data_IF_685226169336
#
_entry.id   IF_685226169336
#
_cell.length_a   1.000
_cell.length_b   1.000
_cell.length_c   1.000
_cell.angle_alpha   90.00
_cell.angle_beta   90.00
_cell.angle_gamma   90.00
#
_symmetry.space_group_name_H-M   'P 1'
#
loop_
_entity.id
_entity.type
_entity.pdbx_description
1 polymer ?
#
# COMPACT_ATOMS: atom_id res chain seq x y z
N UNK A 1 35.90 45.11 3.92
CA UNK A 1 34.90 44.75 2.69
C UNK A 1 34.48 42.47 3.01
N UNK A 2 36.20 42.38 4.23
CA UNK A 2 35.77 40.90 4.02
C UNK A 2 34.58 40.57 5.71
N UNK A 3 34.82 41.13 6.49
CA UNK A 3 33.61 41.25 7.25
C UNK A 3 32.47 41.04 6.93
N UNK A 4 31.71 41.63 6.01
CA UNK A 4 30.45 41.64 5.47
C UNK A 4 30.03 40.24 4.62
N UNK A 5 31.24 39.56 3.67
CA UNK A 5 31.40 38.20 3.18
C UNK A 5 31.07 36.95 4.40
N UNK A 6 31.43 36.78 5.51
CA UNK A 6 31.76 35.75 6.00
C UNK A 6 30.31 35.89 6.88
N UNK A 7 29.64 36.57 6.94
CA UNK A 7 27.99 36.75 7.57
C UNK A 7 27.11 36.30 6.76
N UNK A 8 27.34 36.47 5.35
CA UNK A 8 26.63 35.63 4.67
C UNK A 8 26.98 34.70 4.11
N UNK A 9 28.29 33.90 4.45
CA UNK A 9 28.45 32.53 4.62
C UNK A 9 28.24 32.01 5.74
N UNK A 10 28.35 32.54 6.93
CA UNK A 10 27.40 32.05 8.34
C UNK A 10 25.59 31.57 7.85
N UNK A 11 25.14 32.65 7.28
CA UNK A 11 23.72 32.95 6.94
C UNK A 11 23.90 32.28 5.87
N UNK A 12 24.02 31.50 4.94
CA UNK A 12 23.98 30.37 3.99
C UNK A 12 24.33 29.43 4.70
N UNK A 13 25.23 29.19 5.65
CA UNK A 13 24.83 27.27 6.17
C UNK A 13 24.34 27.52 7.07
N UNK A 14 23.97 28.36 7.80
CA UNK A 14 22.63 28.21 8.95
C UNK A 14 20.92 27.81 8.21
N UNK A 15 20.95 28.29 6.93
CA UNK A 15 19.75 28.32 5.72
C UNK A 15 19.66 26.55 5.29
N UNK A 16 21.07 25.68 5.20
CA UNK A 16 21.04 24.77 4.23
C UNK A 16 21.26 23.42 5.86
N UNK A 17 20.90 24.14 6.50
CA UNK A 17 20.00 23.31 7.95
C UNK A 17 18.90 23.40 8.35
N UNK A 18 17.81 23.79 7.50
CA UNK A 18 16.40 23.24 7.24
C UNK A 18 16.37 21.63 7.53
N UNK A 19 17.12 21.05 8.27
CA UNK A 19 17.54 19.16 8.65
C UNK A 19 15.56 19.53 8.88
N UNK A 20 14.86 18.69 7.93
CA UNK A 20 13.52 18.06 8.39
C UNK A 20 13.75 17.23 9.19
N UNK A 21 13.78 17.31 10.83
CA UNK A 21 14.19 15.87 11.31
C UNK A 21 12.91 14.89 10.89
N UNK A 22 13.89 13.74 10.47
CA UNK A 22 12.66 13.42 10.03
C UNK A 22 11.56 12.41 11.04
N UNK A 23 10.30 12.68 11.37
CA UNK A 23 9.99 12.10 12.04
C UNK A 23 9.62 10.74 12.03
N UNK A 24 9.78 10.01 13.37
CA UNK A 24 9.06 8.87 14.12
C UNK A 24 8.15 8.84 14.52
N UNK A 25 7.44 7.82 14.05
CA UNK A 25 5.78 7.15 14.72
C UNK A 25 5.88 6.13 15.38
N UNK A 26 5.07 6.27 16.16
CA UNK A 26 4.68 4.51 16.77
C UNK A 26 4.17 3.49 16.10
N UNK A 27 4.18 2.29 16.53
CA UNK A 27 3.38 1.24 15.57
C UNK A 27 1.83 1.66 15.93
N UNK A 28 1.64 2.14 17.17
CA UNK A 28 -0.24 2.58 17.12
C UNK A 28 -0.38 3.94 16.51
N UNK A 29 0.53 4.76 16.37
CA UNK A 29 0.49 6.00 15.17
C UNK A 29 0.13 5.52 13.78
N UNK A 30 0.94 4.67 13.41
CA UNK A 30 1.06 4.26 12.28
C UNK A 30 -0.81 3.22 11.75
N UNK A 31 -0.60 2.37 12.59
CA UNK A 31 -1.87 1.93 12.65
C UNK A 31 -3.11 2.22 12.49
N UNK A 32 -3.44 3.49 12.81
CA UNK A 32 -3.80 4.43 13.14
C UNK A 32 -3.90 5.60 11.67
N UNK A 33 -2.80 6.00 10.92
CA UNK A 33 -2.64 6.25 9.68
C UNK A 33 -3.70 6.28 8.77
N UNK A 34 -4.84 6.51 8.73
CA UNK A 34 -5.87 6.48 7.55
C UNK A 34 -5.68 7.48 6.46
N UNK A 35 -5.08 7.32 5.45
CA UNK A 35 -4.67 7.53 3.88
C UNK A 35 -3.66 8.90 4.08
N UNK A 36 -2.72 8.31 4.64
CA UNK A 36 -1.49 9.30 5.02
C UNK A 36 -1.73 10.88 5.94
N UNK A 37 -2.76 10.37 7.04
CA UNK A 37 -2.94 11.62 8.08
C UNK A 37 -1.39 12.03 8.44
N UNK A 38 -0.72 11.09 8.85
CA UNK A 38 0.65 11.38 9.26
C UNK A 38 1.58 11.64 8.75
N UNK A 39 1.33 12.18 7.11
CA UNK A 39 2.10 13.07 6.09
C UNK A 39 3.27 12.28 6.23
N UNK A 40 3.41 10.62 6.04
CA UNK A 40 5.06 10.18 5.90
C UNK A 40 5.65 10.64 4.74
N UNK A 41 6.72 11.02 4.49
CA UNK A 41 7.14 10.84 2.77
C UNK A 41 7.45 10.11 2.04
N UNK A 42 7.07 10.62 0.93
CA UNK A 42 6.56 9.70 -0.47
C UNK A 42 8.13 9.65 -1.62
N UNK A 43 8.55 8.40 -2.26
CA UNK A 43 9.38 8.88 -2.84
C UNK A 43 8.91 9.16 -4.27
N UNK A 44 8.48 10.53 -4.44
CA UNK A 44 8.00 10.60 -5.84
C UNK A 44 8.80 9.55 -7.30
N UNK A 45 9.79 9.13 -7.02
CA UNK A 45 10.20 8.36 -8.23
C UNK A 45 11.08 7.20 -7.61
N UNK A 46 10.07 6.59 -6.93
CA UNK A 46 10.44 5.27 -6.56
C UNK A 46 10.04 4.28 -7.99
N UNK A 47 11.45 3.54 -8.60
CA UNK A 47 11.87 3.03 -9.51
C UNK A 47 11.24 1.82 -9.05
N UNK A 48 11.62 1.21 -10.10
CA UNK A 48 11.43 -0.49 -10.32
C UNK A 48 12.36 -1.18 -9.18
N UNK A 49 13.90 -0.43 -9.60
CA UNK A 49 15.01 -0.95 -8.38
C UNK A 49 14.57 -0.58 -7.00
N UNK A 50 13.79 0.60 -7.45
CA UNK A 50 13.53 0.97 -5.40
C UNK A 50 12.66 -0.02 -4.59
N UNK A 51 11.73 -0.40 -5.38
CA UNK A 51 10.79 -1.70 -5.10
C UNK A 51 11.43 -3.21 -5.45
N UNK A 52 12.05 -3.25 -6.04
CA UNK A 52 13.07 -4.26 -5.87
C UNK A 52 13.79 -4.59 -4.68
N UNK A 53 14.38 -3.32 -4.11
CA UNK A 53 15.58 -3.35 -3.10
C UNK A 53 14.14 -3.75 -2.06
N UNK A 54 13.10 -2.87 -2.07
CA UNK A 54 12.24 -3.03 -0.80
C UNK A 54 11.82 -4.68 -0.48
N UNK A 55 11.47 -5.43 -1.63
CA UNK A 55 11.27 -6.84 -1.44
C UNK A 55 11.89 -7.40 -1.25
N UNK A 56 13.01 -7.30 -1.85
CA UNK A 56 14.50 -8.10 -1.38
C UNK A 56 14.79 -8.24 0.09
N UNK A 57 14.42 -6.50 0.59
CA UNK A 57 15.17 -6.71 1.94
C UNK A 57 13.64 -7.14 2.66
N UNK A 58 12.59 -7.28 2.07
CA UNK A 58 11.40 -8.14 3.30
C UNK A 58 11.95 -9.49 3.32
N UNK A 59 12.22 -10.56 1.79
CA UNK A 59 12.03 -11.59 2.01
C UNK A 59 13.58 -12.36 3.52
N UNK A 60 14.52 -11.34 3.84
CA UNK A 60 14.84 -11.95 4.67
C UNK A 60 14.07 -11.08 6.17
N UNK A 61 13.40 -10.70 6.54
CA UNK A 61 13.36 -9.93 8.13
C UNK A 61 12.18 -11.05 8.61
N UNK A 62 12.29 -11.36 10.03
CA UNK A 62 11.61 -11.76 11.17
C UNK A 62 10.50 -10.98 11.43
N UNK A 63 9.41 -11.22 11.99
CA UNK A 63 8.58 -10.04 12.74
C UNK A 63 9.08 -9.19 13.96
N UNK A 64 10.38 -9.39 14.49
CA UNK A 64 10.32 -8.33 14.69
C UNK A 64 11.11 -7.34 14.72
N UNK A 65 12.44 -7.82 13.44
CA UNK A 65 13.07 -7.20 12.65
C UNK A 65 11.85 -6.37 11.83
N UNK A 66 10.72 -6.59 11.11
CA UNK A 66 9.59 -6.03 10.83
C UNK A 66 8.78 -4.40 11.55
N UNK A 67 9.32 -5.02 12.67
CA UNK A 67 8.62 -4.14 14.06
C UNK A 67 9.20 -2.86 14.11
N UNK A 68 10.61 -3.66 14.18
CA UNK A 68 11.57 -2.36 14.79
C UNK A 68 12.04 -1.38 13.46
N UNK A 69 11.37 -1.94 12.14
CA UNK A 69 11.65 -1.18 10.97
C UNK A 69 10.34 -0.35 10.69
N UNK A 70 9.01 -0.53 11.16
CA UNK A 70 8.22 0.03 11.45
C UNK A 70 8.17 1.18 12.72
N UNK A 71 9.71 1.09 13.32
CA UNK A 71 10.01 2.47 14.31
C UNK A 71 10.85 3.34 13.83
N UNK A 72 10.99 2.86 12.56
CA UNK A 72 12.37 3.57 12.24
C UNK A 72 12.37 5.02 11.66
N UNK A 73 13.51 5.61 11.80
CA UNK A 73 13.79 7.18 11.73
C UNK A 73 13.69 7.68 9.77
N UNK A 74 12.24 8.31 9.69
CA UNK A 74 11.90 8.58 8.55
C UNK A 74 11.56 7.84 7.32
N UNK A 75 10.73 6.52 8.05
CA UNK A 75 9.72 5.44 7.64
C UNK A 75 9.06 6.52 6.23
N UNK A 76 9.12 6.04 5.10
CA UNK A 76 8.66 6.34 3.98
C UNK A 76 7.00 5.55 3.77
N UNK A 77 5.86 6.39 3.14
CA UNK A 77 4.68 5.56 3.34
C UNK A 77 4.50 4.21 2.45
N UNK A 78 5.81 4.32 1.33
CA UNK A 78 5.10 3.01 0.59
C UNK A 78 5.78 1.85 1.36
N UNK A 79 6.99 2.49 2.31
CA UNK A 79 8.02 1.18 2.97
C UNK A 79 6.45 0.77 4.19
N UNK A 80 5.95 1.91 5.04
CA UNK A 80 4.95 1.37 5.97
C UNK A 80 4.26 0.39 5.07
N UNK A 81 3.49 0.55 4.32
CA UNK A 81 2.49 0.15 3.52
C UNK A 81 3.01 -1.34 3.13
N UNK A 82 3.91 -1.80 2.90
CA UNK A 82 4.14 -3.37 2.92
C UNK A 82 4.99 -4.06 3.72
N UNK A 83 5.60 -3.05 4.80
CA UNK A 83 6.09 -3.86 6.28
C UNK A 83 4.30 -4.03 6.97
N UNK A 84 3.78 -3.56 6.84
CA UNK A 84 2.42 -4.28 7.33
C UNK A 84 2.05 -5.28 6.70
N UNK A 85 1.79 -5.33 5.30
CA UNK A 85 1.70 -6.32 4.60
C UNK A 85 2.43 -7.86 4.96
N UNK A 86 3.82 -7.52 5.38
CA UNK A 86 5.03 -8.37 5.67
C UNK A 86 4.99 -9.29 6.90
N UNK A 87 4.61 -8.08 7.78
CA UNK A 87 3.93 -8.05 9.28
C UNK A 87 2.78 -9.20 9.53
N UNK A 88 1.60 -9.10 8.73
CA UNK A 88 0.71 -9.93 8.57
C UNK A 88 1.02 -11.35 8.05
N UNK A 89 1.65 -11.51 7.40
CA UNK A 89 2.66 -12.58 6.34
C UNK A 89 3.22 -13.36 7.82
N UNK A 90 4.05 -12.54 8.47
CA UNK A 90 4.52 -13.36 9.82
C UNK A 90 4.42 -14.00 10.38
N UNK A 91 3.02 -13.17 11.13
CA UNK A 91 1.93 -13.26 11.88
C UNK A 91 1.63 -14.68 11.69
N UNK A 92 0.62 -14.84 10.01
CA UNK A 92 -0.18 -15.68 9.96
C UNK A 92 0.79 -17.21 9.37
N UNK A 93 2.34 -16.96 9.32
CA UNK A 93 3.60 -18.13 9.45
C UNK A 93 3.55 -18.64 11.23
N UNK A 94 3.35 -17.98 11.74
CA UNK A 94 3.60 -18.06 13.09
C UNK A 94 2.15 -18.73 13.50
N UNK A 95 0.97 -18.44 12.85
CA UNK A 95 -0.20 -19.23 13.47
C UNK A 95 -1.15 -18.22 13.95
N UNK A 96 -0.85 -16.99 14.49
CA UNK A 96 -1.41 -15.85 15.24
C UNK A 96 -2.72 -15.20 13.62
N UNK A 97 -3.15 -15.73 13.18
CA UNK A 97 -4.31 -15.55 12.05
C UNK A 97 -5.24 -14.21 12.79
N UNK A 98 -5.29 -13.74 14.08
CA UNK A 98 -5.85 -12.72 14.16
C UNK A 98 -5.42 -11.45 13.93
N UNK A 99 -3.85 -11.37 14.35
CA UNK A 99 -2.90 -10.30 14.08
C UNK A 99 -2.96 -10.56 12.81
N UNK A 100 -2.81 -11.57 11.80
CA UNK A 100 -2.30 -11.46 10.63
C UNK A 100 -3.48 -10.65 9.66
N UNK A 101 -4.89 -11.11 10.12
CA UNK A 101 -5.72 -10.74 9.21
C UNK A 101 -5.98 -8.43 9.81
N UNK A 102 -5.22 -8.65 10.98
CA UNK A 102 -5.58 -6.88 11.72
C UNK A 102 -4.49 -6.47 10.58
N UNK A 103 -3.47 -7.33 10.81
CA UNK A 103 -2.31 -6.16 9.99
C UNK A 103 -2.44 -6.28 8.28
N UNK A 104 -3.49 -7.48 7.40
CA UNK A 104 -3.81 -6.80 6.16
C UNK A 104 -4.75 -6.06 6.06
N UNK A 105 -6.25 -6.14 6.97
CA UNK A 105 -6.91 -4.92 7.13
C UNK A 105 -6.31 -3.12 7.03
N UNK A 106 -5.42 -3.42 7.88
CA UNK A 106 -4.53 -1.62 8.40
C UNK A 106 -3.79 -1.68 6.93
N UNK A 107 -2.96 -2.37 6.35
CA UNK A 107 -2.63 -2.12 4.83
C UNK A 107 -2.91 -2.38 3.54
N UNK A 108 -4.59 -3.08 3.73
CA UNK A 108 -5.57 -2.82 2.79
C UNK A 108 -6.12 -1.47 2.44
N UNK A 109 -6.73 -1.47 3.84
CA UNK A 109 -7.81 -0.12 3.76
C UNK A 109 -6.84 1.67 4.42
N UNK A 110 -6.28 1.44 5.02
CA UNK A 110 -5.66 2.58 5.79
C UNK A 110 -4.31 3.05 4.71
N UNK A 111 -3.71 2.16 3.89
CA UNK A 111 -2.41 2.21 2.96
C UNK A 111 -2.48 1.79 2.01
N UNK A 112 -3.93 1.29 1.07
CA UNK A 112 -4.35 0.86 -0.28
C UNK A 112 -3.45 0.26 -0.80
N UNK A 113 -2.84 -0.96 0.13
CA UNK A 113 -1.92 -1.88 -0.25
C UNK A 113 -2.48 -2.89 -1.20
N UNK A 114 -2.53 -3.05 -2.53
CA UNK A 114 -2.49 -4.17 -2.79
C UNK A 114 -2.37 -5.51 -3.31
N UNK A 115 -1.22 -6.20 -2.06
CA UNK A 115 -1.31 -7.27 -1.80
C UNK A 115 -2.26 -7.99 -0.67
N UNK A 116 -2.59 -6.62 0.47
CA UNK A 116 -3.36 -7.36 1.67
C UNK A 116 -4.69 -6.84 1.01
N UNK A 117 -5.17 -6.37 -0.10
CA UNK A 117 -6.35 -6.52 -0.62
C UNK A 117 -6.84 -7.41 -1.46
N UNK A 118 -5.19 -8.26 -2.01
CA UNK A 118 -6.24 -9.53 -2.58
C UNK A 118 -6.14 -10.61 -1.89
N UNK A 119 -5.16 -10.86 -0.46
CA UNK A 119 -5.45 -11.26 0.64
C UNK A 119 -6.47 -12.08 1.29
N UNK A 120 -7.09 -10.27 1.43
CA UNK A 120 -8.57 -10.24 1.95
C UNK A 120 -9.43 -10.86 1.58
N UNK A 121 -9.35 -10.69 -0.15
CA UNK A 121 -9.98 -11.29 -0.77
C UNK A 121 -10.05 -12.81 -1.05
N UNK A 122 -9.15 -13.07 -1.36
CA UNK A 122 -8.95 -15.05 -0.42
C UNK A 122 -9.41 -15.23 0.31
N UNK A 123 -9.09 -14.79 1.66
CA UNK A 123 -9.72 -14.53 2.91
C UNK A 123 -10.90 -15.10 2.89
N UNK A 124 -11.69 -14.14 2.11
CA UNK A 124 -13.12 -13.76 2.69
C UNK A 124 -13.66 -15.12 1.19
N UNK A 125 -12.99 -15.23 -0.10
CA UNK A 125 -13.73 -16.26 -0.95
C UNK A 125 -13.40 -18.17 -0.16
N UNK A 126 -12.09 -18.50 -0.21
CA UNK A 126 -11.90 -19.66 0.38
C UNK A 126 -12.50 -20.13 2.27
N UNK A 127 -12.47 -18.88 2.89
CA UNK A 127 -12.58 -19.10 4.45
C UNK A 127 -13.95 -18.59 4.91
N UNK A 128 -13.79 -17.16 4.90
CA UNK A 128 -15.62 -16.66 5.29
C UNK A 128 -16.50 -17.01 4.15
N UNK A 129 -16.57 -17.01 3.00
CA UNK A 129 -17.39 -17.79 2.40
C UNK A 129 -18.44 -16.51 2.15
N UNK A 130 -17.78 -14.76 2.10
CA UNK A 130 -18.30 -13.80 2.18
C UNK A 130 -17.94 -13.41 0.27
N UNK A 131 -18.58 -13.66 -0.58
CA UNK A 131 -18.29 -13.49 -2.00
C UNK A 131 -18.63 -12.37 -2.64
N UNK A 132 -19.44 -11.29 -1.51
CA UNK A 132 -19.29 -9.95 -1.94
C UNK A 132 -18.40 -9.34 -1.56
N UNK A 133 -17.94 -9.51 -0.08
CA UNK A 133 -16.57 -8.75 0.17
C UNK A 133 -15.56 -9.08 -0.57
N UNK A 134 -15.52 -10.77 -1.17
CA UNK A 134 -14.18 -11.22 -1.71
C UNK A 134 -14.04 -10.11 -3.01
N UNK A 135 -15.46 -9.84 -3.83
CA UNK A 135 -15.55 -9.64 -5.20
C UNK A 135 -15.31 -8.16 -4.90
N UNK A 136 -15.47 -7.39 -3.88
CA UNK A 136 -15.25 -5.70 -3.56
C UNK A 136 -13.63 -5.78 -3.29
N UNK A 137 -13.03 -6.64 -2.55
CA UNK A 137 -11.53 -6.13 -2.34
C UNK A 137 -10.98 -6.91 -3.52
N UNK A 138 -11.35 -7.68 -4.55
CA UNK A 138 -10.24 -8.23 -5.26
C UNK A 138 -10.18 -7.06 -6.46
N UNK A 139 -11.60 -6.73 -6.69
CA UNK A 139 -11.60 -4.98 -8.01
C UNK A 139 -10.64 -4.13 -7.36
N UNK A 140 -10.65 -3.54 -5.99
CA UNK A 140 -10.03 -2.77 -6.12
C UNK A 140 -8.58 -2.90 -5.55
N UNK A 141 -7.63 -4.56 -5.27
CA UNK A 141 -7.01 -4.41 -5.64
C UNK A 141 -6.18 -4.46 -7.16
N UNK A 142 -7.10 -4.88 -8.20
CA UNK A 142 -7.10 -4.82 -9.63
C UNK A 142 -6.71 -3.48 -10.09
N UNK A 143 -7.44 -2.52 -9.56
CA UNK A 143 -7.55 -1.40 -10.44
C UNK A 143 -6.15 -0.53 -9.56
N UNK A 144 -6.16 -0.57 -8.47
CA UNK A 144 -4.77 -0.27 -7.90
C UNK A 144 -3.40 -0.76 -8.33
N UNK A 145 -3.81 -2.17 -8.87
CA UNK A 145 -2.49 -2.70 -9.17
C UNK A 145 -2.35 -2.51 -10.68
N UNK A 146 -3.71 -2.45 -11.64
CA UNK A 146 -3.45 -0.93 -13.05
C UNK A 146 -2.68 0.03 -12.81
N UNK A 147 -3.11 0.92 -11.92
CA UNK A 147 -3.15 2.36 -11.68
C UNK A 147 -1.45 2.20 -11.67
N UNK A 148 -0.65 1.22 -10.59
CA UNK A 148 0.55 1.43 -10.19
C UNK A 148 1.77 0.80 -11.77
N UNK A 149 0.73 -0.18 -12.06
CA UNK A 149 1.23 -0.78 -13.67
C UNK A 149 1.32 0.40 -14.86
N UNK A 150 0.41 1.25 -14.87
CA UNK A 150 0.49 2.49 -16.02
C UNK A 150 1.49 3.52 -15.94
N UNK A 151 1.25 3.77 -14.46
CA UNK A 151 2.52 4.73 -13.66
C UNK A 151 3.87 4.22 -14.13
N UNK A 152 3.83 3.15 -13.31
CA UNK A 152 5.40 2.27 -13.62
C UNK A 152 5.42 0.46 -13.60
N UNK A 153 5.40 0.15 -15.53
CA UNK A 153 5.39 -0.72 -15.64
C UNK A 153 6.17 -1.74 -15.63
N UNK A 154 7.53 -1.24 -14.44
CA UNK A 154 8.72 -2.13 -14.63
C UNK A 154 8.34 -2.84 -12.95
N UNK A 155 7.27 -1.69 -12.67
CA UNK A 155 6.95 -2.24 -11.16
C UNK A 155 7.08 -3.48 -10.55
N UNK A 156 7.51 -3.97 -9.67
CA UNK A 156 7.40 -5.81 -9.51
C UNK A 156 6.23 -6.60 -9.15
N UNK A 157 4.96 -5.82 -8.54
CA UNK A 157 3.65 -5.69 -8.76
C UNK A 157 3.01 -5.78 -9.98
N UNK A 158 3.45 -4.87 -11.12
CA UNK A 158 2.52 -5.15 -12.26
C UNK A 158 3.07 -6.69 -13.01
N UNK A 159 3.62 -7.49 -12.38
CA UNK A 159 3.80 -8.70 -12.75
C UNK A 159 3.24 -9.91 -11.95
N UNK A 160 3.38 -9.61 -10.96
CA UNK A 160 2.62 -10.62 -9.79
C UNK A 160 0.89 -10.75 -9.67
N UNK A 161 0.05 -9.68 -9.85
CA UNK A 161 -0.98 -9.79 -9.79
C UNK A 161 -1.64 -10.17 -10.69
N UNK A 162 -1.22 -10.63 -12.23
CA UNK A 162 -2.09 -10.84 -13.29
C UNK A 162 -2.57 -12.61 -12.94
N UNK A 163 -1.90 -13.56 -12.85
CA UNK A 163 -2.28 -14.92 -12.65
C UNK A 163 -3.41 -15.52 -11.95
N UNK A 164 -3.00 -14.96 -10.15
CA UNK A 164 -3.70 -15.23 -9.30
C UNK A 164 -5.23 -14.72 -9.06
N UNK A 165 -4.85 -12.98 -9.35
CA UNK A 165 -6.03 -12.25 -9.50
C UNK A 165 -7.00 -12.62 -10.58
N UNK A 166 -6.59 -13.12 -11.43
CA UNK A 166 -7.26 -13.65 -12.36
C UNK A 166 -8.10 -15.27 -12.43
N UNK A 167 -7.73 -15.73 -11.86
CA UNK A 167 -8.36 -17.20 -11.43
C UNK A 167 -9.30 -17.05 -10.49
N UNK A 168 -8.82 -16.01 -9.43
CA UNK A 168 -10.15 -15.58 -7.98
C UNK A 168 -11.17 -15.13 -8.97
N UNK A 169 -11.13 -14.06 -9.97
CA UNK A 169 -12.10 -13.81 -10.19
C UNK A 169 -13.44 -14.30 -11.45
N UNK A 170 -12.54 -14.98 -12.27
CA UNK A 170 -13.12 -15.99 -12.69
C UNK A 170 -14.28 -16.98 -11.46
N UNK A 171 -13.38 -17.18 -10.70
CA UNK A 171 -14.56 -18.22 -10.05
C UNK A 171 -15.42 -17.40 -9.27
N UNK A 172 -15.25 -16.05 -8.74
CA UNK A 172 -16.17 -15.29 -8.15
C UNK A 172 -17.18 -14.89 -9.24
N UNK A 173 -16.76 -14.53 -10.67
CA UNK A 173 -17.90 -14.72 -11.14
C UNK A 173 -18.77 -15.64 -11.35
N UNK A 174 -18.03 -16.65 -11.58
CA UNK A 174 -18.84 -18.08 -11.75
C UNK A 174 -19.96 -18.27 -10.32
N UNK A 175 -19.81 -17.69 -9.78
CA UNK A 175 -20.14 -17.53 -8.14
C UNK A 175 -21.27 -16.80 -8.35
N UNK A 176 -21.37 -15.47 -9.16
CA UNK A 176 -22.13 -14.28 -9.16
C UNK A 176 -23.46 -15.07 -10.41
N UNK A 177 -22.74 -15.43 -11.29
CA UNK A 177 -23.62 -16.25 -12.40
C UNK A 177 -24.91 -17.07 -12.11
N UNK A 178 -24.20 -18.05 -10.84
CA UNK A 178 -25.01 -18.70 -10.19
C UNK A 178 -25.81 -18.58 -9.30
N UNK A 179 -25.90 -17.41 -9.35
CA UNK A 179 -26.87 -16.10 -7.97
C UNK A 179 -26.56 -16.60 -6.97
N UNK A 180 -25.35 -16.56 -6.63
CA UNK A 180 -24.78 -16.66 -4.99
C UNK A 180 -24.61 -15.44 -4.22
N UNK A 181 -24.37 -14.34 -4.96
CA UNK A 181 -24.56 -13.22 -4.48
C UNK A 181 -25.06 -12.18 -5.49
N UNK A 182 -25.44 -11.10 -4.97
CA UNK A 182 -26.01 -10.18 -6.65
C UNK A 182 -24.67 -9.47 -7.20
N UNK A 183 -24.24 -10.06 -7.93
CA UNK A 183 -23.35 -9.76 -8.69
C UNK A 183 -23.35 -8.09 -9.49
N UNK A 184 -24.63 -8.23 -9.82
CA UNK A 184 -25.05 -6.83 -10.61
C UNK A 184 -25.00 -5.82 -9.77
N UNK A 185 -25.80 -5.87 -8.68
CA UNK A 185 -25.83 -4.90 -7.41
C UNK A 185 -24.17 -4.21 -6.84
N UNK A 186 -23.23 -5.04 -6.68
CA UNK A 186 -21.78 -4.84 -6.54
C UNK A 186 -21.39 -4.34 -7.71
N UNK A 187 -21.58 -4.79 -8.98
CA UNK A 187 -20.77 -4.24 -10.07
C UNK A 187 -21.26 -2.89 -10.06
N UNK A 188 -22.77 -2.27 -9.72
CA UNK A 188 -22.93 -0.62 -9.53
C UNK A 188 -22.26 0.11 -8.92
N UNK A 189 -22.26 -0.63 -7.79
CA UNK A 189 -21.46 0.10 -6.55
C UNK A 189 -19.95 0.26 -6.80
N UNK A 190 -19.38 -0.97 -7.42
CA UNK A 190 -18.36 -0.79 -7.81
C UNK A 190 -17.81 0.22 -9.02
N UNK A 191 -18.81 1.08 -10.13
CA UNK A 191 -18.17 1.94 -10.77
C UNK A 191 -18.38 3.40 -10.23
N UNK A 192 -19.03 3.48 -8.80
CA UNK A 192 -19.20 4.61 -8.04
C UNK A 192 -18.09 4.81 -7.17
N UNK A 193 -17.44 3.50 -6.82
CA UNK A 193 -16.57 3.64 -5.42
C UNK A 193 -14.61 3.41 -5.92
N UNK A 194 -14.62 2.82 -7.30
CA UNK A 194 -13.12 2.36 -7.46
C UNK A 194 -12.67 4.19 -8.10
N UNK A 195 -13.32 4.88 -8.99
CA UNK A 195 -12.65 5.87 -9.18
C UNK A 195 -12.07 7.18 -8.08
N UNK A 196 -13.07 6.96 -7.05
CA UNK A 196 -12.41 7.60 -5.95
C UNK A 196 -11.55 6.92 -5.00
N UNK A 197 -11.89 5.70 -5.21
CA UNK A 197 -10.60 5.15 -4.51
C UNK A 197 -9.23 5.40 -5.36
N UNK A 198 -9.40 5.34 -6.29
CA UNK A 198 -7.65 5.52 -6.97
C UNK A 198 -7.31 6.88 -7.08
N UNK A 199 -8.23 7.70 -7.62
CA UNK A 199 -7.51 9.25 -7.16
C UNK A 199 -6.93 9.16 -5.33
N UNK A 200 -8.09 8.55 -4.59
CA UNK A 200 -7.44 8.58 -3.50
C UNK A 200 -6.01 8.14 -2.79
N UNK A 201 -5.64 7.03 -3.86
CA UNK A 201 -4.21 6.36 -4.16
C UNK A 201 -3.09 7.17 -4.61
N UNK A 202 -3.84 8.09 -5.74
CA UNK A 202 -3.01 8.82 -6.56
C UNK A 202 -2.53 9.86 -5.39
N UNK A 203 -3.05 10.09 -4.46
CA UNK A 203 -3.17 11.96 -3.75
C UNK A 203 -1.82 11.00 -2.98
N UNK A 204 -2.06 10.07 -1.86
CA UNK A 204 -1.74 10.07 -0.72
C UNK A 204 0.00 9.01 -0.94
N UNK A 205 0.13 8.81 -2.39
CA UNK A 205 1.53 8.88 -2.93
C UNK A 205 2.23 9.51 -3.93
N UNK A 206 1.53 10.51 -4.37
CA UNK A 206 1.78 11.64 -4.80
C UNK A 206 1.80 11.65 -6.34
N UNK A 207 1.44 10.44 -6.87
CA UNK A 207 1.06 10.22 -8.22
C UNK A 207 0.86 11.46 -9.16
N UNK A 208 1.12 12.34 -10.17
CA UNK A 208 0.40 13.39 -10.78
C UNK A 208 -1.01 12.55 -11.26
N UNK A 209 -1.64 13.43 -11.96
CA UNK A 209 -3.11 13.18 -12.61
C UNK A 209 -2.92 12.38 -13.92
N UNK A 210 -4.14 11.70 -14.35
CA UNK A 210 -3.89 10.79 -15.27
C UNK A 210 -3.20 11.58 -16.41
N UNK A 211 -2.41 11.29 -17.48
CA UNK A 211 -2.67 12.09 -18.66
C UNK A 211 -3.71 11.24 -19.52
N UNK A 212 -4.32 12.04 -19.76
CA UNK A 212 -6.23 11.63 -20.87
C UNK A 212 -5.25 10.88 -21.76
N UNK A 213 -5.54 9.64 -22.19
CA UNK A 213 -5.22 8.23 -23.41
C UNK A 213 -6.22 8.84 -24.12
#
# INVERSE_FOLDING_TARGET
MLKKLSLIFALFTLCLFSCDNPKNYTLEELEKNHYNALTLPVEAALDAEGYKKIFEEFQDLNKDQILNRLNSNGLELHKASFYFYYLAMAYAVEGDMKNAIKYHEIAAEHYLNPQSLLKLAELNFHVNKDYPKAYVYLHQSLEITIEITENNRSHPIAKNGKDKAQFLLQELERMGDRNIFDKAAIREQLKIELTPLVDKYREIYGLGPRESS
#
